data_IF_873616677647
#
_entry.id   IF_873616677647
#
_cell.length_a   1.000
_cell.length_b   1.000
_cell.length_c   1.000
_cell.angle_alpha   90.00
_cell.angle_beta   90.00
_cell.angle_gamma   90.00
#
_symmetry.space_group_name_H-M   'P 1'
#
loop_
_entity.id
_entity.type
_entity.pdbx_description
1 polymer ?
#
# COMPACT_ATOMS: atom_id res chain seq x y z
N UNK A 1 -30.66 -28.41 25.65
CA UNK A 1 -30.82 -27.38 26.61
C UNK A 1 -28.88 -26.83 26.36
N UNK A 2 -28.41 -26.20 25.89
CA UNK A 2 -27.86 -24.81 25.71
C UNK A 2 -27.66 -24.31 26.50
N UNK A 3 -26.27 -24.49 27.04
CA UNK A 3 -25.94 -22.60 27.20
C UNK A 3 -23.84 -23.01 26.99
N UNK A 4 -23.46 -22.98 26.22
CA UNK A 4 -22.24 -22.63 26.20
C UNK A 4 -21.83 -21.24 26.43
N UNK A 5 -21.81 -20.73 27.52
CA UNK A 5 -21.22 -19.24 28.11
C UNK A 5 -19.71 -18.56 26.94
N UNK A 6 -19.53 -18.02 26.25
CA UNK A 6 -18.34 -17.81 25.83
C UNK A 6 -17.86 -16.57 26.24
N UNK A 7 -17.34 -16.25 27.88
CA UNK A 7 -16.78 -15.40 28.35
C UNK A 7 -15.90 -14.56 27.59
N UNK A 8 -15.74 -13.57 26.92
CA UNK A 8 -14.83 -12.48 26.23
C UNK A 8 -13.63 -12.48 26.96
N UNK A 9 -12.59 -12.61 26.61
CA UNK A 9 -11.27 -12.28 26.53
C UNK A 9 -11.10 -10.93 25.79
N UNK A 10 -11.30 -9.66 25.63
CA UNK A 10 -10.20 -8.54 25.00
C UNK A 10 -8.77 -9.31 24.67
N UNK A 11 -8.48 -8.64 23.89
CA UNK A 11 -7.10 -8.42 23.09
C UNK A 11 -7.39 -7.62 21.84
N UNK A 12 -6.64 -7.03 21.71
CA UNK A 12 -6.37 -5.55 20.72
C UNK A 12 -6.51 -5.79 19.32
N UNK A 13 -7.05 -4.42 18.89
CA UNK A 13 -6.65 -3.90 17.92
C UNK A 13 -5.15 -3.67 17.84
N UNK A 14 -3.92 -3.92 18.44
CA UNK A 14 -2.93 -3.81 18.21
C UNK A 14 -2.30 -5.16 17.44
N UNK A 15 -1.95 -5.32 16.15
CA UNK A 15 -0.85 -6.18 15.38
C UNK A 15 -1.42 -6.11 14.13
N UNK A 16 -0.50 -4.20 13.31
CA UNK A 16 0.09 -4.27 12.12
C UNK A 16 1.42 -4.68 12.67
N UNK A 17 1.38 -5.74 13.64
CA UNK A 17 3.11 -5.80 14.44
C UNK A 17 3.60 -7.23 14.66
N UNK A 18 2.97 -8.37 13.51
CA UNK A 18 3.62 -9.55 13.69
C UNK A 18 4.47 -9.80 12.37
N UNK A 19 4.64 -9.15 11.27
CA UNK A 19 5.47 -9.35 10.11
C UNK A 19 6.41 -7.73 10.10
N UNK A 20 6.18 -6.94 10.89
CA UNK A 20 7.20 -5.63 10.55
C UNK A 20 8.05 -5.92 12.02
N UNK A 21 8.47 -6.42 12.02
CA UNK A 21 9.71 -6.63 13.32
C UNK A 21 11.08 -6.34 12.63
N UNK A 22 11.22 -6.28 11.43
CA UNK A 22 12.64 -5.87 10.95
C UNK A 22 12.57 -4.57 9.68
N UNK A 23 11.34 -4.36 9.77
CA UNK A 23 11.17 -2.59 8.83
C UNK A 23 11.77 -1.81 9.57
N UNK A 24 12.58 -0.73 9.11
CA UNK A 24 13.81 0.01 10.65
C UNK A 24 12.77 1.11 10.64
N UNK A 25 11.34 1.23 10.42
CA UNK A 25 10.06 2.14 10.97
C UNK A 25 9.24 1.78 11.91
N UNK A 26 9.43 2.32 13.17
CA UNK A 26 7.59 1.91 13.74
C UNK A 26 6.94 2.83 13.90
N UNK A 27 5.74 2.73 12.78
CA UNK A 27 4.65 3.31 12.84
C UNK A 27 4.28 3.52 14.03
N UNK A 28 4.37 4.15 15.04
CA UNK A 28 4.07 4.47 16.68
C UNK A 28 2.54 5.71 15.75
N UNK A 29 1.33 4.98 16.01
CA UNK A 29 0.34 6.00 16.32
C UNK A 29 0.33 6.78 17.36
N UNK A 30 0.37 8.30 17.38
CA UNK A 30 0.42 8.97 18.33
C UNK A 30 -1.39 8.94 19.09
N UNK A 31 -1.43 8.71 20.36
CA UNK A 31 -2.52 8.37 21.36
C UNK A 31 -3.22 9.75 21.21
N UNK A 32 -3.84 9.97 19.83
CA UNK A 32 -5.36 11.30 20.42
C UNK A 32 -5.74 11.38 18.30
N UNK A 33 -6.98 11.60 18.68
CA UNK A 33 -7.43 11.45 17.71
C UNK A 33 -6.89 10.81 16.19
N UNK A 34 -7.98 9.59 15.79
CA UNK A 34 -7.23 8.87 14.53
C UNK A 34 -7.87 9.32 13.50
N UNK A 35 -7.23 10.56 12.83
CA UNK A 35 -7.35 10.63 11.74
C UNK A 35 -6.36 9.89 10.63
N UNK A 36 -7.20 9.65 9.52
CA UNK A 36 -6.19 8.86 8.34
C UNK A 36 -5.06 10.13 8.00
N UNK A 37 -3.81 9.49 7.55
CA UNK A 37 -3.17 10.24 6.80
C UNK A 37 -3.83 10.67 5.06
N UNK A 38 -3.75 11.78 4.66
CA UNK A 38 -4.16 12.20 3.27
C UNK A 38 -3.92 10.75 2.54
N UNK A 39 -4.37 11.26 1.07
CA UNK A 39 -4.20 9.97 0.09
C UNK A 39 -2.33 9.85 -0.67
N UNK A 40 -1.79 11.29 -0.68
CA UNK A 40 -0.83 11.42 -0.90
C UNK A 40 0.25 10.41 -0.02
N UNK A 41 0.02 10.94 1.73
CA UNK A 41 1.04 10.17 2.90
C UNK A 41 0.23 8.93 2.69
N UNK A 42 -0.30 8.27 2.93
CA UNK A 42 -0.78 6.91 2.26
C UNK A 42 -0.13 6.26 1.16
N UNK A 43 -0.66 6.91 0.18
CA UNK A 43 0.66 6.00 -1.04
C UNK A 43 2.04 6.36 -0.61
N UNK A 44 2.50 7.41 -0.70
CA UNK A 44 4.55 7.54 -0.33
C UNK A 44 3.97 6.11 0.75
N UNK A 45 3.35 5.99 2.00
CA UNK A 45 3.77 4.65 2.86
C UNK A 45 3.54 3.15 2.24
N UNK A 46 2.63 2.97 0.67
CA UNK A 46 2.16 2.56 -0.04
C UNK A 46 3.85 1.67 -0.99
N UNK A 47 4.64 3.25 -1.54
CA UNK A 47 5.58 2.97 -2.26
C UNK A 47 6.72 2.40 -1.57
N UNK A 48 6.95 3.08 -0.12
CA UNK A 48 7.97 2.30 1.08
C UNK A 48 7.83 1.10 0.96
N UNK A 49 6.31 0.52 1.18
CA UNK A 49 6.38 -0.71 1.46
C UNK A 49 6.66 -1.84 0.18
N UNK A 50 6.23 -1.45 -1.01
CA UNK A 50 6.66 -2.35 -1.80
C UNK A 50 7.73 -2.06 -2.89
N UNK A 51 8.29 -0.55 -2.53
CA UNK A 51 9.45 -0.62 -3.35
C UNK A 51 10.77 -0.67 -2.80
N UNK A 52 10.60 -0.51 -1.23
CA UNK A 52 12.06 -0.35 -0.37
C UNK A 52 11.85 -1.84 0.37
N UNK A 53 10.63 -2.62 -0.26
CA UNK A 53 11.08 -4.13 0.46
C UNK A 53 12.12 -5.30 0.19
N UNK A 54 12.85 -5.43 1.00
CA UNK A 54 13.78 -6.59 1.08
C UNK A 54 14.07 -7.70 0.55
N UNK A 55 12.80 -7.96 0.17
CA UNK A 55 12.46 -10.08 -0.12
C UNK A 55 11.06 -9.52 -0.82
N UNK A 56 10.94 -10.76 -2.00
CA UNK A 56 9.86 -11.06 -2.36
C UNK A 56 8.39 -10.93 -1.47
N UNK A 57 8.39 -11.98 -0.52
CA UNK A 57 7.83 -11.68 1.07
C UNK A 57 7.58 -10.67 1.47
N UNK A 58 8.20 -9.38 1.29
CA UNK A 58 7.92 -8.62 2.03
C UNK A 58 7.11 -7.43 0.99
N UNK A 59 7.55 -7.37 -0.23
CA UNK A 59 6.34 -7.02 -1.47
C UNK A 59 5.27 -7.54 -1.66
N UNK A 60 5.24 -8.58 -1.19
CA UNK A 60 3.70 -9.72 -1.03
C UNK A 60 3.21 -8.87 -0.20
N UNK A 61 3.56 -9.45 1.39
CA UNK A 61 3.17 -8.54 2.29
C UNK A 61 2.41 -7.28 1.90
N UNK A 62 3.34 -6.14 1.59
CA UNK A 62 2.94 -4.94 1.19
C UNK A 62 2.28 -5.03 0.12
N UNK A 63 1.95 -5.82 -0.81
CA UNK A 63 1.15 -5.85 -1.65
C UNK A 63 -0.29 -6.24 -1.58
N UNK A 64 -0.31 -7.19 -0.43
CA UNK A 64 -1.88 -7.64 0.51
C UNK A 64 -2.43 -6.32 1.00
N UNK A 65 -1.45 -5.64 1.70
CA UNK A 65 -1.78 -4.56 2.69
C UNK A 65 -2.37 -3.86 2.00
N UNK A 66 -2.18 -2.82 1.08
CA UNK A 66 -2.72 -2.17 0.12
C UNK A 66 -3.46 -2.19 -1.36
N UNK A 67 -3.42 -3.50 -1.76
CA UNK A 67 -4.56 -4.15 -2.94
C UNK A 67 -5.31 -4.50 -2.83
N UNK A 68 -6.80 -4.20 -3.51
CA UNK A 68 -7.59 -5.01 -3.57
C UNK A 68 -7.33 -6.42 -4.00
N UNK A 69 -8.15 -7.21 -3.83
CA UNK A 69 -8.35 -9.00 -4.37
C UNK A 69 -8.56 -8.95 -5.89
N UNK A 70 -9.56 -7.48 -5.86
CA UNK A 70 -9.71 -7.89 -8.15
C UNK A 70 -9.37 -6.78 -8.41
N UNK A 71 -8.40 -6.27 -7.83
CA UNK A 71 -7.24 -5.00 -8.63
C UNK A 71 -6.95 -4.84 -9.92
N UNK A 72 -6.87 -3.69 -10.68
CA UNK A 72 -6.41 -4.03 -12.09
C UNK A 72 -5.28 -3.74 -11.96
N UNK A 73 -4.12 -4.06 -12.50
CA UNK A 73 -2.38 -3.76 -12.81
C UNK A 73 -2.54 -3.33 -14.14
N UNK A 74 -1.96 -2.53 -14.73
CA UNK A 74 -1.32 -1.87 -16.10
C UNK A 74 0.08 -1.79 -15.94
N UNK A 75 1.04 -2.13 -16.84
CA UNK A 75 2.38 -1.89 -16.63
C UNK A 75 3.11 -1.27 -18.22
N UNK A 76 3.03 -0.47 -18.40
CA UNK A 76 3.50 0.17 -19.83
C UNK A 76 2.41 0.06 -20.38
N UNK A 77 1.11 0.24 -20.28
CA UNK A 77 -0.33 -0.11 -20.78
C UNK A 77 -0.61 -1.46 -21.49
N UNK A 78 0.30 -2.39 -20.79
CA UNK A 78 -0.08 -4.03 -20.69
C UNK A 78 -1.07 -4.38 -19.40
N UNK A 79 -1.85 -4.97 -19.23
CA UNK A 79 -2.96 -5.39 -17.99
C UNK A 79 -2.01 -6.54 -17.66
N UNK A 80 -1.77 -6.58 -16.72
CA UNK A 80 -0.73 -7.96 -16.10
C UNK A 80 -1.82 -8.40 -14.91
N UNK A 81 -1.01 -9.59 -14.56
CA UNK A 81 -1.87 -10.19 -13.31
C UNK A 81 -0.82 -9.70 -12.27
N UNK A 82 -1.15 -9.79 -11.26
CA UNK A 82 -0.50 -9.30 -9.61
C UNK A 82 0.65 -9.77 -9.80
N UNK A 83 0.58 -11.23 -9.73
CA UNK A 83 2.00 -12.19 -9.79
C UNK A 83 3.11 -12.09 -10.69
N UNK A 84 2.24 -12.12 -11.98
CA UNK A 84 3.01 -11.25 -13.08
C UNK A 84 3.73 -10.40 -12.63
N UNK A 85 3.41 -8.85 -11.97
CA UNK A 85 3.62 -7.93 -11.88
C UNK A 85 5.00 -7.61 -10.76
N UNK A 86 4.04 -8.90 -9.64
CA UNK A 86 5.67 -8.68 -8.52
C UNK A 86 6.91 -9.53 -9.19
N UNK A 87 6.41 -10.63 -10.28
CA UNK A 87 7.85 -11.09 -10.61
C UNK A 87 8.62 -10.58 -11.49
N UNK A 88 7.78 -9.48 -12.79
CA UNK A 88 9.10 -8.69 -13.39
C UNK A 88 9.58 -7.78 -12.79
N UNK A 89 8.86 -7.06 -11.37
CA UNK A 89 9.88 -6.13 -10.75
C UNK A 89 10.59 -7.39 -9.69
N UNK A 90 11.32 -8.00 -9.33
CA UNK A 90 11.59 -9.26 -8.88
C UNK A 90 13.06 -9.46 -9.83
N UNK A 91 12.42 -9.79 -11.38
CA UNK A 91 13.44 -10.09 -12.38
C UNK A 91 14.38 -8.85 -12.53
N UNK A 92 13.33 -7.62 -12.48
CA UNK A 92 14.31 -6.37 -13.15
C UNK A 92 15.02 -5.43 -11.69
N UNK A 93 15.30 -6.21 -10.97
CA UNK A 93 16.47 -6.06 -9.65
C UNK A 93 15.92 -5.40 -8.57
N UNK A 94 14.43 -5.54 -8.09
CA UNK A 94 14.08 -5.22 -7.07
C UNK A 94 14.34 -5.39 -5.79
N UNK A 95 14.48 -5.07 -4.59
CA UNK A 95 14.67 -3.88 -4.43
C UNK A 95 15.07 -2.56 -4.64
N UNK A 96 15.14 -1.52 -5.36
CA UNK A 96 16.09 -0.39 -5.77
C UNK A 96 16.68 0.01 -4.29
N UNK A 97 17.96 0.87 -4.31
CA UNK A 97 18.49 1.07 -3.55
C UNK A 97 18.43 2.31 -3.28
N UNK A 98 17.41 3.39 -4.21
CA UNK A 98 16.88 4.04 -3.51
C UNK A 98 15.56 4.66 -3.82
N UNK A 99 14.56 5.00 -3.78
CA UNK A 99 13.54 5.60 -4.62
C UNK A 99 13.03 6.98 -3.69
N UNK A 100 13.32 7.98 -4.85
CA UNK A 100 12.68 9.61 -4.59
C UNK A 100 11.31 9.64 -5.37
N UNK A 101 10.35 9.85 -4.27
CA UNK A 101 9.33 10.54 -5.15
C UNK A 101 9.02 12.32 -5.96
N UNK A 102 9.24 12.41 -6.60
CA UNK A 102 9.75 13.88 -7.56
C UNK A 102 8.84 14.42 -7.33
N UNK A 103 6.90 14.32 -7.91
CA UNK A 103 6.17 14.80 -7.28
C UNK A 103 4.75 13.72 -7.02
N UNK A 104 3.68 14.68 -6.65
CA UNK A 104 2.48 13.78 -6.15
C UNK A 104 1.05 14.72 -6.60
N UNK A 105 0.13 13.95 -7.21
CA UNK A 105 -0.96 14.54 -8.03
C UNK A 105 -2.15 14.24 -6.75
N UNK A 106 -3.25 14.34 -6.06
CA UNK A 106 -4.44 14.02 -5.36
C UNK A 106 -5.31 14.81 -5.82
N UNK A 107 -6.55 13.74 -6.06
CA UNK A 107 -7.82 13.92 -6.58
C UNK A 107 -8.75 13.47 -5.63
N UNK A 108 -8.96 13.49 -4.79
CA UNK A 108 -10.19 13.15 -3.61
C UNK A 108 -11.52 13.01 -4.62
N UNK A 109 -12.13 11.70 -4.14
CA UNK A 109 -13.32 11.65 -4.92
C UNK A 109 -14.44 12.66 -4.04
N UNK A 110 -14.19 13.26 -2.89
CA UNK A 110 -15.06 13.64 -2.13
C UNK A 110 -14.06 15.19 -1.75
N UNK A 111 -14.71 16.60 -1.69
CA UNK A 111 -13.43 17.21 -1.51
C UNK A 111 -13.32 17.05 0.19
N UNK A 112 -12.10 17.88 0.38
CA UNK A 112 -11.65 17.22 1.73
C UNK A 112 -11.44 16.29 2.31
N UNK A 113 -11.76 15.17 1.57
CA UNK A 113 -11.89 13.72 2.62
C UNK A 113 -10.41 13.07 1.71
N UNK A 114 -9.63 11.79 2.46
CA UNK A 114 -8.32 11.01 2.65
C UNK A 114 -9.06 9.75 2.57
N UNK A 115 -10.28 9.57 2.60
CA UNK A 115 -10.59 8.01 2.13
C UNK A 115 -10.82 7.16 0.94
N UNK A 116 -11.21 8.47 -0.13
CA UNK A 116 -11.10 7.64 -1.64
C UNK A 116 -10.37 8.69 -2.82
N UNK A 117 -10.17 8.45 -3.73
CA UNK A 117 -9.13 9.42 -4.98
C UNK A 117 -8.48 8.54 -5.75
N UNK A 118 -8.32 9.39 -6.76
CA UNK A 118 -6.80 8.90 -7.41
C UNK A 118 -5.67 9.63 -6.97
N UNK A 119 -4.38 9.15 -7.09
CA UNK A 119 -3.18 9.64 -6.87
C UNK A 119 -1.99 8.92 -7.95
N UNK A 120 -1.99 10.06 -8.44
CA UNK A 120 -0.30 10.19 -9.08
C UNK A 120 0.82 10.41 -8.68
N UNK A 121 1.86 9.21 -8.92
CA UNK A 121 3.01 9.73 -8.42
C UNK A 121 3.74 9.55 -9.51
N UNK A 122 5.11 10.60 -9.77
CA UNK A 122 6.06 10.92 -10.43
C UNK A 122 7.55 10.21 -9.45
N UNK A 123 7.88 9.42 -9.85
CA UNK A 123 9.15 8.90 -8.95
C UNK A 123 10.30 8.38 -9.82
N UNK A 124 11.89 8.35 -8.67
CA UNK A 124 12.89 8.10 -9.91
C UNK A 124 13.58 6.84 -8.58
N UNK A 125 13.47 5.51 -9.43
CA UNK A 125 14.41 4.72 -8.75
C UNK A 125 15.60 4.20 -9.51
N UNK A 126 16.72 4.14 -8.43
CA UNK A 126 17.90 3.61 -8.48
C UNK A 126 17.83 1.60 -8.10
N UNK A 127 18.11 0.85 -9.36
CA UNK A 127 18.58 -0.06 -9.04
C UNK A 127 19.74 -0.19 -9.91
N UNK A 128 20.81 -1.03 -8.70
CA UNK A 128 22.40 -1.18 -8.78
C UNK A 128 22.87 -0.04 -9.78
N UNK A 129 23.08 -0.11 -10.61
CA UNK A 129 23.98 1.51 -11.24
C UNK A 129 22.49 2.31 -12.35
N UNK A 130 21.76 1.80 -12.69
CA UNK A 130 20.52 2.16 -13.83
C UNK A 130 19.94 2.58 -12.62
N UNK A 131 19.03 3.88 -13.54
CA UNK A 131 18.21 5.06 -12.49
C UNK A 131 16.78 4.73 -13.75
N UNK A 132 15.95 4.16 -13.08
CA UNK A 132 14.17 3.86 -13.87
C UNK A 132 13.56 5.60 -13.53
N UNK A 133 12.87 6.22 -14.55
CA UNK A 133 12.37 7.18 -14.44
C UNK A 133 10.72 6.60 -14.37
N UNK A 134 9.67 6.55 -13.37
CA UNK A 134 8.44 6.49 -13.29
C UNK A 134 7.16 7.25 -13.20
N UNK A 135 6.33 6.84 -13.31
CA UNK A 135 4.49 7.62 -13.16
C UNK A 135 3.39 5.94 -12.43
N UNK A 136 3.33 6.25 -11.38
CA UNK A 136 1.90 5.65 -11.21
C UNK A 136 0.42 5.69 -10.58
N UNK A 137 0.04 6.01 -11.59
CA UNK A 137 -1.39 6.18 -11.08
C UNK A 137 -2.18 5.21 -10.38
N UNK A 138 -2.84 5.55 -9.03
CA UNK A 138 -3.48 4.48 -8.09
C UNK A 138 -4.90 5.10 -7.99
N UNK A 139 -6.15 4.09 -8.04
CA UNK A 139 -7.43 4.23 -8.02
C UNK A 139 -7.67 3.79 -6.42
N UNK A 140 -7.94 4.56 -5.65
CA UNK A 140 -8.23 4.13 -3.84
C UNK A 140 -9.54 4.28 -3.82
N UNK A 141 -9.81 3.26 -3.34
CA UNK A 141 -11.56 2.99 -2.71
C UNK A 141 -11.28 2.56 -1.23
N UNK A 142 -12.66 2.47 -0.98
CA UNK A 142 -12.67 2.22 0.63
C UNK A 142 -13.33 0.25 0.07
N UNK A 143 -12.57 -0.62 1.09
CA UNK A 143 -13.04 -2.01 1.18
C UNK A 143 -13.66 -1.97 2.13
N UNK A 144 -14.61 -2.58 1.85
CA UNK A 144 -15.79 -2.87 2.99
C UNK A 144 -15.63 -4.16 3.57
N UNK A 145 -14.97 -4.91 2.80
CA UNK A 145 -14.63 -6.47 3.17
C UNK A 145 -13.88 -6.52 4.45
N UNK A 146 -12.93 -5.40 4.57
CA UNK A 146 -12.25 -5.47 5.94
C UNK A 146 -12.67 -5.46 7.18
N UNK A 147 -12.32 -5.42 8.07
CA UNK A 147 -12.39 -5.80 9.56
C UNK A 147 -12.64 -4.02 9.67
N UNK A 148 -14.02 -3.54 10.41
CA UNK A 148 -14.27 -2.28 10.51
C UNK A 148 -13.76 -2.49 12.33
N UNK A 149 -13.50 -1.22 12.94
CA UNK A 149 -13.87 -0.65 13.95
C UNK A 149 -13.00 0.89 13.80
N UNK A 150 -12.63 1.86 15.35
CA UNK A 150 -12.07 3.07 15.33
C UNK A 150 -10.94 2.72 14.71
N UNK A 151 -10.38 3.63 13.75
CA UNK A 151 -8.85 3.42 13.61
C UNK A 151 -8.49 2.31 13.04
N UNK A 152 -9.80 1.89 11.80
CA UNK A 152 -9.06 1.05 10.88
C UNK A 152 -8.80 1.30 9.78
N UNK A 153 -7.82 1.63 8.64
CA UNK A 153 -7.99 2.17 7.40
C UNK A 153 -8.70 1.02 6.26
N UNK A 154 -9.11 1.31 5.87
CA UNK A 154 -10.24 0.42 4.53
C UNK A 154 -9.53 0.80 3.15
N UNK A 155 -8.24 1.46 3.06
CA UNK A 155 -8.25 2.24 1.72
C UNK A 155 -7.79 1.11 1.39
N UNK A 156 -8.04 0.23 -0.14
CA UNK A 156 -7.58 -0.35 -0.77
C UNK A 156 -7.37 -0.04 -2.36
N UNK A 157 -5.89 -0.40 -3.12
CA UNK A 157 -5.49 -0.01 -4.86
C UNK A 157 -6.53 -0.46 -5.28
N UNK A 158 -7.99 -0.22 -5.99
CA UNK A 158 -8.28 -1.03 -7.11
C UNK A 158 -8.04 -0.88 -8.79
N UNK A 159 -6.94 -0.38 -8.66
CA UNK A 159 -6.40 0.35 -9.70
C UNK A 159 -5.26 1.07 -9.92
N UNK A 160 -4.04 -0.17 -10.34
CA UNK A 160 -2.57 0.12 -10.43
C UNK A 160 -2.12 0.83 -12.34
N UNK A 161 -1.94 1.81 -12.59
CA UNK A 161 -1.02 1.76 -13.60
C UNK A 161 -0.22 2.63 -13.75
N UNK A 162 1.11 1.53 -13.71
CA UNK A 162 2.40 2.56 -13.78
C UNK A 162 2.95 2.39 -15.27
N UNK A 163 3.70 3.48 -15.95
CA UNK A 163 4.74 3.53 -16.77
C UNK A 163 6.06 4.17 -16.67
N UNK A 164 6.93 3.44 -16.77
CA UNK A 164 8.51 3.87 -16.77
C UNK A 164 8.91 3.78 -18.41
N UNK A 165 10.17 4.89 -18.08
CA UNK A 165 10.17 4.88 -19.55
C UNK A 165 12.19 4.12 -19.53
#
# INVERSE_FOLDING_TARGET
MVALRFTSLFLLCTSFTALATNLPYKVTAPKGTSTLPSLTEWTKNFLTAVVAAPSEDAANAGFDAYLADNVTISYNDMVVARADYVAMRVAHGFPPTTVTVNQTIEVPTVANSSQAGIVSVFFTAAIGSQVAIASMDLVIKQDTSLRTGPGCDHRRIYGLTQVQA
#
